data_IF_172418721155
#
_entry.id   IF_172418721155
#
_cell.length_a   1.000
_cell.length_b   1.000
_cell.length_c   1.000
_cell.angle_alpha   90.00
_cell.angle_beta   90.00
_cell.angle_gamma   90.00
#
_symmetry.space_group_name_H-M   'P 1'
#
loop_
_entity.id
_entity.type
_entity.pdbx_description
1 polymer ?
#
# COMPACT_ATOMS: atom_id res chain seq x y z
N UNK A 1 -15.15 -2.52 40.36
CA UNK A 1 -15.13 -3.55 38.91
C UNK A 1 -14.32 -2.17 38.13
N UNK A 2 -13.09 -3.45 37.95
CA UNK A 2 -12.39 -2.56 36.97
C UNK A 2 -12.58 -3.63 35.50
N UNK A 3 -13.08 -2.36 35.17
CA UNK A 3 -13.49 -2.13 33.55
C UNK A 3 -12.20 -2.75 33.06
N UNK A 4 -11.19 -3.60 32.61
CA UNK A 4 -10.18 -3.87 31.78
C UNK A 4 -10.89 -3.12 30.23
N UNK A 5 -10.08 -2.75 29.24
CA UNK A 5 -10.47 -2.28 27.83
C UNK A 5 -10.18 -3.63 27.19
N UNK A 6 -11.26 -3.47 26.38
CA UNK A 6 -11.50 -4.77 25.46
C UNK A 6 -10.38 -4.90 24.57
N UNK A 7 -9.18 -5.73 25.29
CA UNK A 7 -8.23 -5.44 23.96
C UNK A 7 -8.00 -6.74 23.53
N UNK A 8 -8.80 -6.85 22.35
CA UNK A 8 -8.95 -6.94 20.70
C UNK A 8 -9.46 -8.48 20.79
N UNK A 9 -10.49 -8.83 22.07
CA UNK A 9 -10.93 -10.10 21.90
C UNK A 9 -12.70 -10.22 21.98
N UNK A 10 -12.59 -8.87 21.33
CA UNK A 10 -14.65 -8.70 21.60
C UNK A 10 -14.49 -8.66 19.63
N UNK A 11 -13.76 -9.28 19.15
CA UNK A 11 -13.69 -8.78 17.46
C UNK A 11 -14.05 -10.65 16.87
N UNK A 12 -15.23 -11.12 16.38
CA UNK A 12 -15.08 -12.20 16.09
C UNK A 12 -14.27 -12.43 15.13
N UNK A 13 -14.14 -14.36 15.36
CA UNK A 13 -13.10 -14.99 14.32
C UNK A 13 -12.83 -14.98 13.18
N UNK A 14 -14.39 -14.67 12.24
CA UNK A 14 -14.78 -14.37 11.09
C UNK A 14 -14.13 -13.44 10.03
N UNK A 15 -14.27 -12.24 11.21
CA UNK A 15 -13.73 -11.09 11.26
C UNK A 15 -12.34 -10.94 10.75
N UNK A 16 -11.68 -11.34 11.89
CA UNK A 16 -10.25 -12.04 12.01
C UNK A 16 -9.56 -12.88 10.53
N UNK A 17 -10.23 -13.70 10.72
CA UNK A 17 -9.88 -14.40 8.98
C UNK A 17 -10.24 -13.56 8.02
N UNK A 18 -11.09 -13.05 7.94
CA UNK A 18 -11.26 -12.15 6.87
C UNK A 18 -10.16 -10.95 6.67
N UNK A 19 -9.46 -10.30 7.45
CA UNK A 19 -8.96 -9.33 7.54
C UNK A 19 -7.31 -10.06 7.54
N UNK A 20 -7.29 -11.16 7.78
CA UNK A 20 -5.51 -12.32 7.30
C UNK A 20 -5.78 -12.31 5.78
N UNK A 21 -6.85 -12.69 5.37
CA UNK A 21 -6.82 -13.06 4.21
C UNK A 21 -6.87 -11.96 2.79
N UNK A 22 -7.23 -10.71 3.08
CA UNK A 22 -7.36 -9.24 2.78
C UNK A 22 -5.72 -8.83 3.08
N UNK A 23 -5.28 -8.91 4.00
CA UNK A 23 -4.05 -8.62 4.02
C UNK A 23 -3.19 -9.60 3.57
N UNK A 24 -3.16 -10.80 3.79
CA UNK A 24 -2.49 -11.65 2.72
C UNK A 24 -2.81 -11.82 1.05
N UNK A 25 -3.71 -11.28 0.38
CA UNK A 25 -4.03 -10.72 -1.03
C UNK A 25 -2.90 -9.44 -1.08
N UNK A 26 -3.24 -8.31 -0.69
CA UNK A 26 -2.48 -7.42 -0.75
C UNK A 26 -0.91 -7.60 -0.45
N UNK A 27 -0.30 -8.68 0.25
CA UNK A 27 1.13 -8.72 0.12
C UNK A 27 1.29 -9.36 -0.83
N UNK A 28 0.83 -10.41 -1.08
CA UNK A 28 0.94 -11.72 -2.28
C UNK A 28 0.57 -11.19 -4.01
N UNK A 29 -0.08 -9.59 -4.01
CA UNK A 29 0.18 -9.38 -5.08
C UNK A 29 0.93 -8.02 -5.23
N UNK A 30 2.04 -8.35 -4.37
CA UNK A 30 3.02 -6.86 -4.59
C UNK A 30 2.11 -5.30 -3.58
N UNK A 31 2.29 -4.76 -3.01
CA UNK A 31 2.02 -3.37 -3.57
C UNK A 31 1.68 -2.91 -4.45
N UNK A 32 0.12 -2.59 -5.26
CA UNK A 32 0.03 -1.87 -6.69
C UNK A 32 0.86 -1.36 -7.06
N UNK A 33 1.86 -0.70 -6.18
CA UNK A 33 2.85 0.64 -6.68
C UNK A 33 4.35 0.43 -6.35
N UNK A 34 4.02 -0.76 -6.06
CA UNK A 34 5.61 -1.11 -5.43
C UNK A 34 6.06 -0.77 -3.83
N UNK A 35 6.97 -1.03 -3.29
CA UNK A 35 7.48 0.13 -2.38
C UNK A 35 7.68 1.35 -2.56
N UNK A 36 7.56 2.52 -1.38
CA UNK A 36 8.45 3.91 -1.56
C UNK A 36 9.53 3.63 -2.17
N UNK A 37 10.19 4.26 -2.31
CA UNK A 37 11.50 4.46 -3.11
C UNK A 37 11.84 6.02 -3.60
N UNK A 38 13.35 6.25 -2.89
CA UNK A 38 13.79 7.51 -3.42
C UNK A 38 14.23 7.65 -5.21
N UNK A 39 14.56 6.61 -5.39
CA UNK A 39 14.97 6.40 -7.00
C UNK A 39 13.63 6.01 -7.66
N UNK A 40 13.45 6.45 -8.97
CA UNK A 40 12.25 6.13 -9.91
C UNK A 40 12.97 4.87 -10.93
N UNK A 41 11.93 4.42 -11.07
CA UNK A 41 12.48 2.79 -11.93
C UNK A 41 13.07 3.46 -12.92
N UNK A 42 14.60 3.38 -13.65
CA UNK A 42 15.34 3.29 -14.66
C UNK A 42 14.63 2.94 -15.98
N UNK A 43 13.96 2.41 -16.44
CA UNK A 43 13.18 2.03 -17.67
C UNK A 43 11.81 1.67 -17.54
N UNK A 44 11.20 2.73 -16.98
CA UNK A 44 9.41 2.54 -16.86
C UNK A 44 8.59 2.38 -18.16
N UNK A 45 7.62 1.87 -17.97
CA UNK A 45 6.56 1.78 -18.96
C UNK A 45 5.88 2.53 -18.95
N UNK A 46 4.69 3.27 -19.91
CA UNK A 46 3.77 4.02 -19.81
C UNK A 46 2.45 3.43 -19.28
N UNK A 47 1.82 4.26 -18.42
CA UNK A 47 1.34 3.56 -17.28
C UNK A 47 1.68 2.99 -15.90
N UNK A 48 3.36 2.61 -16.05
CA UNK A 48 3.59 2.45 -14.86
C UNK A 48 3.44 3.39 -13.67
N UNK A 49 3.33 2.72 -12.46
CA UNK A 49 3.38 3.35 -11.03
C UNK A 49 4.39 3.61 -10.05
N UNK A 50 5.06 4.65 -9.41
CA UNK A 50 5.52 4.23 -8.35
C UNK A 50 5.55 5.43 -7.25
N UNK A 51 5.93 4.74 -6.38
CA UNK A 51 5.61 5.87 -4.84
C UNK A 51 7.31 6.33 -4.43
N UNK A 52 6.75 7.60 -4.53
CA UNK A 52 8.18 8.73 -4.23
C UNK A 52 8.32 8.98 -2.78
N UNK A 53 9.22 8.44 -2.41
CA UNK A 53 9.76 8.27 -0.62
C UNK A 53 10.07 9.85 -0.74
N UNK A 54 10.76 10.24 -1.61
CA UNK A 54 11.47 11.93 -1.22
C UNK A 54 10.19 12.85 -1.29
N UNK A 55 9.01 12.66 -1.96
CA UNK A 55 7.69 13.48 -2.26
C UNK A 55 6.89 13.09 -1.19
N UNK A 56 6.80 12.78 0.09
CA UNK A 56 5.86 12.65 1.14
C UNK A 56 5.08 10.88 0.38
N UNK A 57 5.53 9.93 0.28
CA UNK A 57 4.98 8.89 -0.71
C UNK A 57 3.79 9.20 -1.51
N UNK A 58 4.16 10.03 -2.53
CA UNK A 58 3.36 10.76 -3.54
C UNK A 58 3.14 9.76 -4.97
N UNK A 59 1.78 9.04 -5.24
CA UNK A 59 2.03 8.25 -6.28
C UNK A 59 2.64 8.82 -7.87
N UNK A 60 3.42 8.54 -8.28
CA UNK A 60 3.57 9.19 -9.65
C UNK A 60 3.04 8.03 -10.83
N UNK A 61 2.93 8.43 -11.85
CA UNK A 61 2.71 7.65 -13.09
C UNK A 61 3.13 7.95 -13.84
N UNK A 62 4.21 7.08 -14.90
CA UNK A 62 4.55 7.66 -16.16
C UNK A 62 4.07 7.83 -17.39
N UNK A 63 4.25 8.88 -18.06
CA UNK A 63 3.23 9.21 -19.00
C UNK A 63 3.99 9.33 -20.26
N UNK A 64 5.29 8.27 -20.54
CA UNK A 64 6.27 8.56 -21.61
C UNK A 64 7.21 9.32 -21.34
N UNK A 65 7.22 10.47 -20.40
CA UNK A 65 8.43 11.30 -20.62
C UNK A 65 8.47 11.72 -19.72
N UNK A 66 7.90 12.08 -19.06
CA UNK A 66 7.55 12.67 -17.35
C UNK A 66 6.77 11.45 -16.40
N UNK A 67 7.09 12.00 -15.36
CA UNK A 67 6.41 11.14 -14.01
C UNK A 67 5.28 12.35 -13.64
N UNK A 68 4.21 11.84 -13.77
CA UNK A 68 3.03 12.87 -13.96
C UNK A 68 2.43 12.83 -11.74
N UNK A 69 2.21 13.55 -11.09
CA UNK A 69 1.85 13.20 -9.82
C UNK A 69 -0.12 13.10 -10.04
N UNK A 70 -0.67 11.93 -9.18
CA UNK A 70 -1.59 11.27 -9.37
C UNK A 70 -2.49 12.14 -8.62
N UNK A 71 -2.12 13.24 -7.45
CA UNK A 71 -3.51 14.05 -6.77
C UNK A 71 -2.17 15.11 -5.72
#
# INVERSE_FOLDING_TARGET
MLHLPPTASSVPEWIRKAAGAINGLIKQRGAPFGEPSDTAPPSPRIGEAWIDSTDSNRAKIWDGSTWQALW
#
